data_IF_717482228889
#
_entry.id   IF_717482228889
#
_cell.length_a   1.000
_cell.length_b   1.000
_cell.length_c   1.000
_cell.angle_alpha   90.00
_cell.angle_beta   90.00
_cell.angle_gamma   90.00
#
_symmetry.space_group_name_H-M   'P 1'
#
loop_
_entity.id
_entity.type
_entity.pdbx_description
1 polymer ?
#
# COMPACT_ATOMS: atom_id res chain seq x y z
N UNK A 1 1.27 -14.51 16.05
CA UNK A 1 0.46 -14.04 17.08
C UNK A 1 0.81 -14.65 18.80
N UNK A 2 -0.18 -15.72 19.03
CA UNK A 2 -0.20 -16.38 19.95
C UNK A 2 0.83 -16.71 21.12
N UNK A 3 2.18 -17.34 20.07
CA UNK A 3 3.65 -16.98 20.43
C UNK A 3 3.61 -15.70 21.16
N UNK A 4 4.08 -14.37 21.05
CA UNK A 4 3.98 -13.30 21.18
C UNK A 4 3.15 -12.56 22.46
N UNK A 5 1.58 -13.31 22.29
CA UNK A 5 1.02 -13.10 23.39
C UNK A 5 1.49 -13.80 24.96
N UNK A 6 1.76 -15.17 24.42
CA UNK A 6 2.49 -16.02 25.50
C UNK A 6 3.74 -15.50 26.03
N UNK A 7 4.66 -14.75 25.49
CA UNK A 7 5.98 -14.10 25.81
C UNK A 7 5.25 -12.81 26.32
N UNK A 8 4.28 -12.17 26.20
CA UNK A 8 4.40 -10.69 26.63
C UNK A 8 3.26 -10.96 27.82
N UNK A 9 2.35 -12.01 28.21
CA UNK A 9 2.01 -12.52 29.48
C UNK A 9 2.97 -13.24 30.65
N UNK A 10 4.10 -13.83 30.28
CA UNK A 10 5.07 -14.25 31.00
C UNK A 10 6.15 -12.96 31.40
N UNK A 11 6.21 -12.57 30.66
CA UNK A 11 7.38 -10.91 30.43
C UNK A 11 6.89 -10.03 31.34
N UNK A 12 5.41 -9.55 31.68
CA UNK A 12 4.58 -8.22 31.44
C UNK A 12 3.95 -8.60 33.11
N UNK A 13 3.44 -9.85 33.28
CA UNK A 13 2.82 -10.23 34.48
C UNK A 13 1.30 -9.40 34.81
N UNK A 14 0.55 -9.17 33.59
CA UNK A 14 -0.55 -8.69 33.46
C UNK A 14 -2.04 -9.80 33.17
N UNK A 15 -2.83 -9.15 33.84
CA UNK A 15 -4.31 -9.94 34.19
C UNK A 15 -4.29 -10.58 32.63
N UNK A 16 -4.71 -11.69 32.49
CA UNK A 16 -5.02 -12.21 31.13
C UNK A 16 -6.71 -11.67 30.28
N UNK A 17 -7.23 -10.96 31.29
CA UNK A 17 -8.41 -10.40 31.04
C UNK A 17 -7.96 -9.29 30.47
N UNK A 18 -7.12 -8.45 30.93
CA UNK A 18 -6.46 -6.95 30.37
C UNK A 18 -6.04 -7.49 29.03
N UNK A 19 -5.22 -8.12 28.70
CA UNK A 19 -5.19 -8.76 27.33
C UNK A 19 -6.11 -9.28 26.09
N UNK A 20 -6.88 -9.92 27.16
CA UNK A 20 -8.50 -10.01 26.42
C UNK A 20 -8.65 -8.66 25.39
N UNK A 21 -8.83 -7.76 26.67
CA UNK A 21 -9.45 -6.72 26.26
C UNK A 21 -8.42 -5.76 25.61
N UNK A 22 -7.09 -5.81 25.99
CA UNK A 22 -6.41 -5.42 24.30
C UNK A 22 -6.29 -5.54 23.18
N UNK A 23 -6.92 -7.15 22.91
CA UNK A 23 -6.32 -7.77 21.61
C UNK A 23 -7.91 -7.30 21.02
N UNK A 24 -9.21 -7.28 21.60
CA UNK A 24 -10.33 -6.91 20.90
C UNK A 24 -10.26 -5.79 20.51
N UNK A 25 -10.25 -4.54 21.68
CA UNK A 25 -9.77 -3.27 21.51
C UNK A 25 -8.92 -3.01 20.16
N UNK A 26 -7.90 -3.94 20.07
CA UNK A 26 -6.59 -3.43 18.52
C UNK A 26 -8.05 -4.12 17.79
N UNK A 27 -7.98 -5.25 17.64
CA UNK A 27 -9.30 -5.59 16.43
C UNK A 27 -10.00 -5.16 15.74
N UNK A 28 -11.06 -4.29 17.11
CA UNK A 28 -12.19 -3.45 16.54
C UNK A 28 -11.50 -2.11 15.76
N UNK A 29 -10.08 -1.54 16.39
CA UNK A 29 -9.41 0.07 15.92
C UNK A 29 -9.21 -0.56 14.50
N UNK A 30 -8.55 -2.24 14.19
CA UNK A 30 -7.76 -2.54 13.23
C UNK A 30 -8.71 -2.44 11.70
N UNK A 31 -10.07 -3.16 12.12
CA UNK A 31 -11.14 -3.21 11.58
C UNK A 31 -12.17 -2.22 11.04
N UNK A 32 -12.32 -1.54 11.85
CA UNK A 32 -12.54 0.38 11.81
C UNK A 32 -11.79 0.80 10.42
N UNK A 33 -9.98 1.05 10.77
CA UNK A 33 -9.32 1.98 10.03
C UNK A 33 -9.69 1.12 8.21
N UNK A 34 -9.52 -0.37 8.20
CA UNK A 34 -9.49 -1.00 7.00
C UNK A 34 -11.17 -0.77 6.47
N UNK A 35 -12.10 -0.75 6.91
CA UNK A 35 -13.53 -0.30 6.34
C UNK A 35 -13.39 1.05 6.08
N UNK A 36 -12.94 1.76 6.74
CA UNK A 36 -12.72 3.00 6.31
C UNK A 36 -11.80 3.31 5.14
N UNK A 37 -10.83 3.05 4.86
CA UNK A 37 -10.15 2.96 3.60
C UNK A 37 -10.89 2.76 2.70
N UNK A 38 -11.61 1.28 2.68
CA UNK A 38 -12.25 0.87 1.67
C UNK A 38 -13.44 1.39 1.20
N UNK A 39 -14.07 2.09 2.21
CA UNK A 39 -14.92 3.25 1.99
C UNK A 39 -14.77 4.03 0.81
N UNK A 40 -13.83 4.61 1.76
CA UNK A 40 -12.79 6.29 1.33
C UNK A 40 -12.43 6.10 -0.31
N UNK A 41 -11.86 4.70 -0.44
CA UNK A 41 -11.46 4.80 -1.92
C UNK A 41 -12.35 4.38 -2.58
N UNK A 42 -13.56 3.29 -2.67
CA UNK A 42 -14.98 3.48 -2.86
C UNK A 42 -15.49 4.74 -3.81
N UNK A 43 -15.68 5.50 -2.81
CA UNK A 43 -15.51 7.06 -3.08
C UNK A 43 -15.77 7.56 -3.71
N UNK A 44 -14.06 7.73 -3.74
CA UNK A 44 -12.85 8.69 -4.36
C UNK A 44 -13.17 7.87 -5.76
N UNK A 45 -13.30 6.84 -5.96
CA UNK A 45 -12.84 6.11 -7.78
C UNK A 45 -14.32 5.93 -8.08
N UNK A 46 -15.63 6.47 -7.16
CA UNK A 46 -17.01 6.69 -7.56
C UNK A 46 -16.96 7.85 -8.31
N UNK A 47 -16.18 8.92 -7.47
CA UNK A 47 -16.32 10.19 -8.14
C UNK A 47 -15.24 10.59 -9.56
N UNK A 48 -14.06 9.87 -9.52
CA UNK A 48 -13.28 9.84 -10.60
C UNK A 48 -13.87 9.07 -11.90
N UNK A 49 -14.70 8.35 -11.39
CA UNK A 49 -15.34 7.65 -12.85
C UNK A 49 -16.58 8.77 -12.96
N UNK A 50 -17.32 9.19 -12.36
CA UNK A 50 -18.14 9.94 -13.03
C UNK A 50 -18.04 11.18 -13.53
N UNK A 51 -16.88 11.59 -13.58
CA UNK A 51 -16.02 12.63 -13.85
C UNK A 51 -15.29 12.54 -15.50
N UNK A 52 -15.55 10.59 -15.81
CA UNK A 52 -14.62 10.41 -17.04
C UNK A 52 -13.19 9.83 -16.53
N UNK A 53 -12.72 10.43 -15.88
CA UNK A 53 -11.30 10.42 -15.88
C UNK A 53 -10.89 9.07 -15.67
N UNK A 54 -11.39 8.12 -14.93
CA UNK A 54 -11.21 6.27 -15.00
C UNK A 54 -11.09 6.20 -16.67
N UNK A 55 -12.28 6.47 -17.45
CA UNK A 55 -12.18 6.04 -18.60
C UNK A 55 -11.00 6.75 -19.60
N UNK A 56 -10.40 7.59 -19.06
CA UNK A 56 -9.62 8.94 -20.30
C UNK A 56 -7.91 7.70 -19.46
N UNK A 57 -8.03 7.68 -18.09
CA UNK A 57 -6.83 7.08 -17.94
C UNK A 57 -6.98 5.62 -18.96
N UNK A 58 -7.74 4.15 -18.84
CA UNK A 58 -7.68 3.40 -19.39
C UNK A 58 -7.31 3.57 -20.86
N UNK A 59 -8.24 4.71 -21.46
CA UNK A 59 -7.95 4.97 -22.97
C UNK A 59 -6.52 5.40 -22.94
N UNK A 60 -5.58 5.89 -22.37
CA UNK A 60 -4.42 6.12 -22.72
C UNK A 60 -3.25 4.95 -22.38
N UNK A 61 -3.96 4.62 -21.49
CA UNK A 61 -2.87 3.31 -20.98
C UNK A 61 -3.17 2.25 -21.91
N UNK A 62 -4.49 1.69 -22.75
CA UNK A 62 -4.84 1.03 -23.84
C UNK A 62 -3.95 1.17 -25.07
N UNK A 63 -3.67 2.23 -25.56
CA UNK A 63 -2.87 2.42 -26.64
C UNK A 63 -1.36 2.25 -26.35
N UNK A 64 -0.71 1.84 -25.33
CA UNK A 64 0.73 1.47 -25.00
C UNK A 64 1.15 0.90 -23.81
N UNK A 65 0.89 -0.88 -24.87
CA UNK A 65 0.90 -2.04 -23.32
C UNK A 65 2.02 -1.92 -22.37
N UNK A 66 3.19 -1.64 -23.25
CA UNK A 66 4.65 -1.40 -21.75
C UNK A 66 4.39 -0.48 -21.02
N UNK A 67 3.18 0.31 -21.23
CA UNK A 67 3.24 1.46 -20.14
C UNK A 67 2.11 1.13 -19.44
N UNK A 68 0.97 0.28 -19.53
CA UNK A 68 0.14 -0.31 -18.44
C UNK A 68 1.07 -1.40 -17.23
N UNK A 69 2.15 -2.01 -17.83
CA UNK A 69 2.93 -2.52 -16.34
C UNK A 69 3.66 -2.19 -15.66
N UNK A 70 4.24 -0.80 -16.34
CA UNK A 70 4.91 0.31 -15.64
C UNK A 70 3.91 0.69 -14.56
N UNK A 71 3.34 1.58 -14.75
CA UNK A 71 1.72 2.44 -14.20
C UNK A 71 1.15 1.25 -13.30
N UNK A 72 0.60 0.21 -13.43
CA UNK A 72 0.51 -0.79 -12.61
C UNK A 72 1.06 -0.53 -11.43
N UNK A 73 2.36 -0.22 -11.48
CA UNK A 73 3.61 -0.52 -9.98
C UNK A 73 3.65 0.78 -9.72
N UNK A 74 3.93 1.65 -10.70
CA UNK A 74 4.91 3.37 -10.30
C UNK A 74 3.57 4.08 -9.77
N UNK A 75 2.34 3.88 -10.43
CA UNK A 75 1.01 4.84 -9.68
C UNK A 75 1.16 4.85 -8.77
N UNK A 76 1.05 3.09 -7.82
CA UNK A 76 0.42 3.30 -6.65
C UNK A 76 1.86 3.38 -5.52
N UNK A 77 2.67 3.06 -6.13
CA UNK A 77 4.33 3.78 -5.64
C UNK A 77 4.20 4.95 -5.38
N UNK A 78 3.68 5.54 -6.65
CA UNK A 78 4.00 7.49 -6.07
C UNK A 78 3.18 7.86 -4.71
N UNK A 79 1.70 7.23 -5.44
CA UNK A 79 0.66 7.59 -4.63
C UNK A 79 1.17 6.90 -3.23
N UNK A 80 1.68 5.68 -3.03
CA UNK A 80 1.97 5.37 -1.44
C UNK A 80 3.43 6.24 -0.87
N UNK A 81 4.43 6.68 -1.90
CA UNK A 81 5.14 8.07 -1.32
C UNK A 81 4.31 9.26 -0.88
N UNK A 82 3.37 9.63 -1.93
CA UNK A 82 2.90 11.01 -1.40
C UNK A 82 2.06 10.54 -0.59
N UNK A 83 1.43 9.89 -0.12
CA UNK A 83 0.60 9.71 1.40
C UNK A 83 1.02 9.46 2.38
N UNK A 84 2.39 8.64 2.06
CA UNK A 84 2.21 7.71 3.40
C UNK A 84 1.85 6.79 3.90
N UNK A 85 0.74 6.33 2.84
CA UNK A 85 -0.05 4.99 2.58
C UNK A 85 -0.05 4.69 1.76
N UNK A 86 0.73 3.03 1.68
CA UNK A 86 0.52 2.01 0.89
C UNK A 86 -0.43 1.48 0.87
N UNK A 87 -1.48 1.06 1.90
CA UNK A 87 -3.06 0.36 1.87
C UNK A 87 -3.70 1.39 0.56
N UNK A 88 -3.63 2.69 1.34
CA UNK A 88 -4.55 3.70 0.25
C UNK A 88 -4.25 4.06 -1.14
N UNK A 89 -3.01 3.84 -1.12
CA UNK A 89 -2.99 4.03 -2.59
C UNK A 89 -3.25 2.63 -3.60
N UNK A 90 -2.70 1.26 -2.62
CA UNK A 90 -3.39 0.02 -3.40
C UNK A 90 -4.67 -0.46 -3.50
N UNK A 91 -5.67 0.19 -2.50
CA UNK A 91 -6.70 -0.21 -2.30
C UNK A 91 -7.69 0.58 -3.43
N UNK A 92 -6.97 2.27 -3.85
CA UNK A 92 -7.71 3.25 -4.41
C UNK A 92 -7.18 2.71 -6.31
N UNK A 93 -5.90 2.35 -6.64
CA UNK A 93 -5.50 1.55 -8.19
C UNK A 93 -6.55 0.33 -8.01
N UNK A 94 -6.33 -0.54 -7.29
CA UNK A 94 -7.45 -1.96 -7.29
C UNK A 94 -8.69 -1.62 -7.66
N UNK A 95 -8.94 -0.63 -7.15
CA UNK A 95 -10.83 -0.51 -7.26
C UNK A 95 -10.90 0.33 -8.68
N UNK A 96 -10.12 1.29 -8.78
CA UNK A 96 -10.33 2.16 -10.27
C UNK A 96 -9.86 0.96 -11.19
N UNK A 97 -8.52 0.83 -11.38
CA UNK A 97 -7.58 0.26 -12.39
C UNK A 97 -7.90 -1.48 -12.94
N UNK A 98 -7.33 -2.29 -11.60
CA UNK A 98 -7.22 -3.61 -11.48
C UNK A 98 -8.64 -4.64 -12.21
N UNK A 99 -10.27 -3.87 -11.92
CA UNK A 99 -11.33 -4.59 -12.81
C UNK A 99 -10.94 -4.65 -14.54
N UNK A 100 -10.19 -3.60 -15.12
CA UNK A 100 -9.70 -3.54 -16.18
C UNK A 100 -8.62 -4.55 -16.67
N UNK A 101 -8.17 -5.56 -15.88
CA UNK A 101 -6.62 -5.55 -15.83
C UNK A 101 -6.57 -7.00 -17.58
N UNK A 102 -7.74 -7.55 -17.90
CA UNK A 102 -7.95 -8.25 -18.85
C UNK A 102 -8.21 -7.40 -20.55
N UNK A 103 -8.71 -5.87 -20.20
CA UNK A 103 -8.16 -5.41 -21.21
C UNK A 103 -6.92 -5.01 -21.53
N UNK A 104 -6.21 -5.04 -21.00
CA UNK A 104 -5.09 -5.05 -20.84
C UNK A 104 -3.68 -6.07 -21.21
N UNK A 105 -4.32 -7.23 -21.47
CA UNK A 105 -3.96 -8.23 -21.61
C UNK A 105 -3.08 -9.00 -20.07
N UNK A 106 -4.15 -8.75 -18.94
CA UNK A 106 -3.42 -8.93 -17.56
C UNK A 106 -4.39 -9.71 -16.98
N UNK A 107 -3.64 -11.00 -15.72
CA UNK A 107 -4.42 -11.23 -14.65
C UNK A 107 -4.65 -9.96 -13.81
N UNK A 108 -5.94 -10.52 -13.15
CA UNK A 108 -6.46 -9.49 -11.80
C UNK A 108 -5.33 -9.46 -10.46
N UNK A 109 -4.95 -10.91 -11.02
CA UNK A 109 -3.86 -11.40 -9.47
C UNK A 109 -2.75 -10.22 -9.91
N UNK A 110 -2.25 -10.46 -11.44
CA UNK A 110 -0.89 -9.95 -12.06
C UNK A 110 -0.97 -8.37 -11.55
N UNK A 111 -2.16 -7.77 -11.87
CA UNK A 111 -2.20 -6.12 -11.75
C UNK A 111 -2.10 -6.01 -9.94
N UNK A 112 -2.99 -6.41 -9.39
CA UNK A 112 -3.28 -6.38 -7.75
C UNK A 112 -1.85 -6.59 -7.14
N UNK A 113 -1.22 -7.50 -7.47
CA UNK A 113 0.53 -7.97 -7.38
C UNK A 113 1.44 -6.85 -7.14
N UNK A 114 1.00 -6.21 -8.63
CA UNK A 114 1.77 -5.56 -8.92
C UNK A 114 1.44 -4.08 -8.51
N UNK A 115 0.45 -3.57 -8.14
CA UNK A 115 -0.16 -2.47 -7.43
C UNK A 115 0.27 -2.55 -6.05
N UNK A 116 0.03 -3.50 -5.00
CA UNK A 116 0.40 -3.89 -3.67
C UNK A 116 2.17 -3.71 -3.62
N UNK A 117 3.00 -4.22 -5.09
CA UNK A 117 4.33 -4.53 -4.39
C UNK A 117 4.23 -2.40 -4.33
N UNK A 118 3.94 -1.74 -5.57
CA UNK A 118 3.86 -0.24 -5.50
C UNK A 118 3.95 0.30 -4.20
N UNK A 119 2.47 0.25 -3.76
CA UNK A 119 2.11 0.77 -2.62
C UNK A 119 2.76 1.07 -1.86
N UNK A 120 3.16 -0.76 -1.44
CA UNK A 120 4.20 -1.07 -0.39
C UNK A 120 5.36 -0.49 -0.40
N UNK A 121 6.29 -0.51 -1.17
CA UNK A 121 7.23 0.27 -1.48
C UNK A 121 7.44 1.71 -1.75
N UNK A 122 6.14 1.92 -2.07
CA UNK A 122 6.32 3.73 -1.76
C UNK A 122 5.45 4.13 -0.35
N UNK A 123 5.19 3.57 0.64
CA UNK A 123 4.88 4.22 1.73
C UNK A 123 6.46 3.79 2.86
N UNK A 124 6.78 2.85 1.90
CA UNK A 124 8.45 2.43 2.75
C UNK A 124 9.42 3.33 2.55
N UNK A 125 9.35 4.22 1.23
CA UNK A 125 10.46 5.49 1.57
C UNK A 125 9.62 6.67 1.63
N UNK A 126 8.36 6.57 2.05
CA UNK A 126 7.76 7.81 2.33
C UNK A 126 8.30 8.90 3.61
N UNK A 127 9.10 9.97 3.52
CA UNK A 127 9.01 10.59 4.82
C UNK A 127 8.09 10.94 5.68
N UNK A 128 6.54 10.86 5.22
CA UNK A 128 5.37 11.62 5.99
C UNK A 128 4.45 10.13 6.47
N UNK A 129 5.55 8.79 6.09
CA UNK A 129 5.18 7.51 6.69
C UNK A 129 5.31 7.17 7.93
N UNK A 130 3.80 7.31 8.93
CA UNK A 130 4.35 6.89 10.69
C UNK A 130 5.34 5.82 11.20
N UNK A 131 6.06 4.89 10.06
CA UNK A 131 6.91 3.84 10.60
C UNK A 131 7.88 5.07 10.48
N UNK A 132 8.15 5.77 9.62
CA UNK A 132 9.46 6.46 9.07
C UNK A 132 9.70 7.71 9.89
N UNK A 133 8.64 8.43 9.97
CA UNK A 133 8.81 9.08 11.34
C UNK A 133 8.95 9.04 12.53
N UNK A 134 9.01 7.74 13.36
CA UNK A 134 8.71 7.25 14.50
C UNK A 134 10.26 6.63 14.74
N UNK A 135 10.71 5.75 13.60
CA UNK A 135 12.43 5.34 13.23
C UNK A 135 12.74 6.64 13.13
N UNK A 136 13.07 7.50 12.95
CA UNK A 136 13.74 8.89 12.90
C UNK A 136 14.02 9.79 14.20
N UNK A 137 12.49 9.34 14.84
CA UNK A 137 12.31 9.98 16.18
C UNK A 137 13.48 9.37 17.10
N UNK A 138 13.35 7.89 16.99
CA UNK A 138 14.21 6.85 17.87
C UNK A 138 15.67 7.36 17.31
N UNK A 139 16.13 7.44 16.13
CA UNK A 139 17.37 7.69 15.39
C UNK A 139 17.73 8.82 15.94
N UNK A 140 16.97 10.06 16.30
CA UNK A 140 17.62 11.10 16.30
C UNK A 140 17.67 11.88 14.71
N UNK A 141 17.16 11.28 13.90
CA UNK A 141 17.45 11.74 12.13
C UNK A 141 16.34 12.45 12.04
N UNK A 142 16.27 13.05 10.40
CA UNK A 142 15.26 14.28 9.91
C UNK A 142 14.86 12.95 8.93
N UNK A 143 13.52 12.30 9.29
CA UNK A 143 12.63 11.37 8.65
C UNK A 143 13.16 11.27 7.14
N UNK A 144 13.32 12.25 6.01
CA UNK A 144 13.97 12.81 5.08
C UNK A 144 15.20 12.07 4.73
N UNK A 145 16.14 11.63 5.80
CA UNK A 145 17.62 11.43 5.19
C UNK A 145 17.12 9.41 5.69
N UNK A 146 16.08 8.92 6.06
CA UNK A 146 15.83 7.61 6.36
C UNK A 146 15.43 7.27 4.70
N UNK A 147 14.25 8.17 4.09
CA UNK A 147 14.18 8.10 2.84
C UNK A 147 15.29 7.89 1.45
N UNK A 148 16.23 9.39 2.14
CA UNK A 148 17.26 9.59 0.79
C UNK A 148 18.22 7.84 0.73
N UNK A 149 18.38 7.11 2.12
CA UNK A 149 19.02 6.26 2.23
C UNK A 149 18.53 5.04 1.66
N UNK A 150 17.06 5.01 2.20
CA UNK A 150 16.02 3.72 1.23
C UNK A 150 15.85 3.69 0.09
N UNK A 151 16.04 5.22 -0.40
CA UNK A 151 15.49 5.39 -1.86
C UNK A 151 16.12 4.58 -3.15
N UNK A 152 17.31 4.53 -3.30
CA UNK A 152 17.88 3.30 -4.11
C UNK A 152 17.76 2.07 -4.19
N UNK A 153 17.33 1.50 -3.17
CA UNK A 153 17.37 0.29 -3.01
C UNK A 153 16.07 -0.17 -2.96
N UNK A 154 15.01 0.55 -2.79
CA UNK A 154 13.55 0.49 -2.76
C UNK A 154 13.16 0.92 -4.23
N UNK A 155 14.06 2.05 -5.04
CA UNK A 155 13.54 2.02 -6.57
C UNK A 155 14.02 0.60 -7.32
N UNK A 156 15.19 0.28 -6.62
CA UNK A 156 15.88 -1.24 -7.20
C UNK A 156 14.98 -2.38 -7.45
N UNK A 157 14.12 -2.17 -6.32
CA UNK A 157 13.37 -3.24 -5.82
C UNK A 157 11.72 -3.54 -6.46
N UNK A 158 11.24 -2.15 -6.83
CA UNK A 158 10.69 -1.75 -7.68
C UNK A 158 10.53 -2.23 -8.78
N UNK A 159 11.76 -1.96 -9.39
CA UNK A 159 12.00 -2.30 -11.15
C UNK A 159 12.29 -3.63 -11.20
N UNK A 160 12.84 -4.42 -10.34
CA UNK A 160 12.79 -6.08 -10.40
C UNK A 160 12.06 -6.47 -10.10
N UNK A 161 11.03 -6.34 -9.21
CA UNK A 161 9.83 -6.68 -9.01
C UNK A 161 8.92 -6.64 -9.85
N UNK A 162 8.62 -5.36 -10.37
CA UNK A 162 7.51 -5.36 -11.90
C UNK A 162 8.16 -5.90 -12.93
N UNK A 163 9.44 -5.99 -13.44
CA UNK A 163 9.61 -7.19 -13.98
C UNK A 163 9.52 -8.35 -14.30
N UNK A 164 9.76 -9.22 -12.72
CA UNK A 164 9.06 -10.48 -12.38
C UNK A 164 7.76 -10.68 -12.67
N UNK A 165 7.03 -9.45 -12.11
CA UNK A 165 5.26 -9.72 -11.85
C UNK A 165 4.73 -9.56 -13.57
N UNK A 166 5.66 -8.65 -14.30
CA UNK A 166 5.42 -8.38 -15.85
C UNK A 166 5.24 -9.66 -17.07
N UNK A 167 6.30 -10.76 -16.25
CA UNK A 167 6.20 -11.80 -17.14
C UNK A 167 5.41 -13.37 -16.71
N UNK A 168 4.82 -12.90 -15.77
CA UNK A 168 3.59 -13.82 -15.17
C UNK A 168 2.36 -13.77 -15.61
#
# INVERSE_FOLDING_TARGET
MIIGTLISLAVTRTKPADIGKAFFDGMGSAYGSIIGIIIAAGVFVSGLTATGLVKAFIGAMLNNPAIVKICASVGPFLLGFLTGSGDAATFAFNEAVTPHAQEFGMSIVQMGSMATLGGTLGRTISPIAGATIICAGFAGVNPVEITKRNGIPIVLALLVGTFFLAQG
#
